data_IF_368917419438
#
_entry.id   IF_368917419438
#
_cell.length_a   1.000
_cell.length_b   1.000
_cell.length_c   1.000
_cell.angle_alpha   90.00
_cell.angle_beta   90.00
_cell.angle_gamma   90.00
#
_symmetry.space_group_name_H-M   'P 1'
#
loop_
_entity.id
_entity.type
_entity.pdbx_description
1 polymer ?
#
# COMPACT_ATOMS: atom_id res chain seq x y z
N UNK A 1 0.53 8.89 -6.24
CA UNK A 1 0.67 8.17 -4.67
C UNK A 1 1.08 7.21 -4.61
N UNK A 2 2.68 6.52 -4.62
CA UNK A 2 3.19 5.81 -4.65
C UNK A 2 3.71 4.62 -3.27
N UNK A 3 3.05 3.74 -2.69
CA UNK A 3 3.60 3.65 -1.36
C UNK A 3 4.06 2.29 -1.97
N UNK A 4 4.47 1.26 -0.96
CA UNK A 4 5.40 0.08 -1.13
C UNK A 4 3.72 -0.98 -0.95
N UNK A 5 3.78 -1.72 -1.54
CA UNK A 5 2.42 -2.88 -1.11
C UNK A 5 3.30 -4.38 -0.93
N UNK A 6 3.12 -5.25 -0.18
CA UNK A 6 3.37 -6.49 0.00
C UNK A 6 2.23 -7.98 0.62
N UNK A 7 1.30 -7.84 -0.22
CA UNK A 7 0.03 -8.96 -0.22
C UNK A 7 -0.14 -9.80 -1.31
N UNK A 8 -0.18 -11.25 -0.83
CA UNK A 8 -0.58 -12.50 -1.84
C UNK A 8 -2.18 -12.25 -2.27
N UNK A 9 -2.89 -12.11 -2.06
CA UNK A 9 -4.70 -11.87 -1.77
C UNK A 9 -4.81 -10.12 -1.97
N UNK A 10 -5.89 -9.93 -2.90
CA UNK A 10 -5.81 -8.56 -3.13
C UNK A 10 -7.96 -8.85 -2.83
N UNK A 11 -8.28 -7.63 -2.52
CA UNK A 11 -9.57 -7.04 -2.29
C UNK A 11 -10.26 -7.39 -3.83
N UNK A 12 -10.81 -8.60 -4.08
CA UNK A 12 -11.34 -8.29 -6.13
C UNK A 12 -12.96 -7.77 -5.74
N UNK A 13 -13.60 -8.12 -4.67
CA UNK A 13 -14.95 -7.12 -4.32
C UNK A 13 -14.57 -6.67 -3.44
N UNK A 14 -15.29 -5.18 -3.77
CA UNK A 14 -15.91 -4.36 -2.74
C UNK A 14 -16.71 -4.20 -1.69
N UNK A 15 -17.05 -4.06 -0.46
CA UNK A 15 -18.05 -4.25 0.18
C UNK A 15 -18.90 -3.37 -0.09
N UNK A 16 -20.36 -3.77 0.41
CA UNK A 16 -21.40 -2.53 0.30
C UNK A 16 -21.50 -1.11 0.57
N UNK A 17 -21.52 -0.25 0.04
CA UNK A 17 -21.57 0.68 0.37
C UNK A 17 -20.34 1.65 0.28
N UNK A 18 -19.06 0.45 -0.11
CA UNK A 18 -17.74 0.88 -0.12
C UNK A 18 -17.42 1.88 -1.67
N UNK A 19 -16.53 2.86 -1.55
CA UNK A 19 -16.37 3.79 -2.55
C UNK A 19 -14.88 3.11 -3.12
N UNK A 20 -14.51 2.76 -4.11
CA UNK A 20 -13.21 2.92 -4.79
C UNK A 20 -12.94 4.42 -4.94
N UNK A 21 -11.67 4.30 -4.33
CA UNK A 21 -10.88 5.65 -3.91
C UNK A 21 -9.44 6.13 -5.40
N UNK A 22 -8.64 4.61 -5.20
CA UNK A 22 -7.69 4.50 -5.66
C UNK A 22 -7.59 3.21 -6.40
N UNK A 23 -6.67 3.13 -7.38
CA UNK A 23 -6.35 1.28 -8.04
C UNK A 23 -6.00 1.71 -9.02
N UNK A 24 -5.40 0.33 -9.58
CA UNK A 24 -5.10 0.28 -10.89
C UNK A 24 -4.97 -1.16 -11.71
N UNK A 25 -4.79 -1.37 -12.84
CA UNK A 25 -4.98 -2.65 -13.48
C UNK A 25 -5.00 -4.03 -12.89
N UNK A 26 -3.73 -3.87 -12.11
CA UNK A 26 -3.37 -4.92 -10.85
C UNK A 26 -3.88 -5.29 -9.76
N UNK A 27 -4.42 -3.84 -9.03
CA UNK A 27 -4.99 -3.95 -7.58
C UNK A 27 -6.08 -2.97 -8.20
N UNK A 28 -7.26 -3.19 -8.48
CA UNK A 28 -8.34 -2.29 -8.87
C UNK A 28 -9.21 -1.59 -7.52
N UNK A 29 -8.89 -2.50 -6.68
CA UNK A 29 -9.41 -1.35 -4.81
C UNK A 29 -8.73 -1.10 -4.18
N UNK A 30 -7.55 -0.75 -4.53
CA UNK A 30 -6.38 -0.89 -3.40
C UNK A 30 -6.72 0.16 -2.40
N UNK A 31 -7.69 0.98 -2.66
CA UNK A 31 -8.22 2.33 -1.94
C UNK A 31 -9.44 2.51 -1.38
N UNK A 32 -10.02 2.17 -0.70
CA UNK A 32 -12.09 2.38 -0.72
C UNK A 32 -12.17 3.05 0.87
N UNK A 33 -13.63 3.38 0.42
CA UNK A 33 -13.83 3.97 1.90
C UNK A 33 -15.16 4.16 1.88
N UNK A 34 -15.76 4.07 3.26
CA UNK A 34 -17.26 3.66 3.66
C UNK A 34 -17.48 5.12 4.33
N UNK A 35 -18.11 6.54 3.89
CA UNK A 35 -18.48 7.62 4.15
C UNK A 35 -16.99 8.38 4.76
N UNK A 36 -17.72 9.11 5.97
CA UNK A 36 -16.04 10.08 6.56
C UNK A 36 -16.23 8.67 7.47
N UNK A 37 -16.42 7.69 8.12
CA UNK A 37 -15.83 6.55 8.88
C UNK A 37 -14.66 5.66 8.80
N UNK A 38 -14.55 4.97 7.48
CA UNK A 38 -13.92 4.07 7.43
C UNK A 38 -12.82 4.50 6.09
N UNK A 39 -11.29 4.22 6.33
CA UNK A 39 -11.28 4.66 4.80
C UNK A 39 -9.95 3.27 4.92
N UNK A 40 -9.39 1.88 3.48
CA UNK A 40 -8.80 1.21 3.69
C UNK A 40 -7.60 1.53 2.88
N UNK A 41 -6.59 0.81 2.85
CA UNK A 41 -5.42 1.04 2.13
C UNK A 41 -4.98 -0.36 2.06
N UNK A 42 -4.38 -1.30 0.63
CA UNK A 42 -3.77 -2.40 0.46
C UNK A 42 -2.30 -2.23 0.66
N UNK A 43 -1.79 -0.86 0.00
CA UNK A 43 -0.12 -0.54 0.27
C UNK A 43 0.28 -0.45 2.30
N UNK A 44 1.15 -0.45 2.23
CA UNK A 44 1.75 0.30 3.23
C UNK A 44 2.73 1.47 4.06
N UNK A 45 1.93 2.33 4.10
CA UNK A 45 2.09 3.69 4.62
C UNK A 45 2.82 3.67 5.06
N UNK A 46 3.04 2.69 6.40
CA UNK A 46 4.25 2.67 7.33
C UNK A 46 5.68 2.08 7.29
N UNK A 47 5.98 1.40 5.69
CA UNK A 47 7.21 1.29 5.72
C UNK A 47 7.81 2.19 5.08
N UNK A 48 9.10 1.84 5.35
CA UNK A 48 10.28 2.49 4.65
C UNK A 48 11.14 1.47 3.86
N UNK A 49 12.06 2.35 2.81
CA UNK A 49 12.62 1.39 1.26
C UNK A 49 13.43 0.05 2.63
N UNK A 50 14.29 0.94 3.62
CA UNK A 50 15.25 0.28 4.46
C UNK A 50 14.69 -0.54 5.04
N UNK A 51 13.49 -0.51 5.52
CA UNK A 51 12.25 -1.35 6.43
C UNK A 51 11.99 -2.76 5.66
N UNK A 52 11.56 -2.03 4.37
CA UNK A 52 10.90 -2.78 3.25
C UNK A 52 12.01 -4.47 2.67
N UNK A 53 13.46 -3.75 2.46
CA UNK A 53 14.27 -4.16 1.79
C UNK A 53 14.71 -5.47 2.87
N UNK A 54 14.84 -5.21 4.26
CA UNK A 54 15.30 -5.99 5.15
C UNK A 54 14.51 -7.06 5.13
N UNK A 55 12.96 -6.72 5.39
CA UNK A 55 11.94 -7.49 5.34
C UNK A 55 12.14 -8.71 4.42
N UNK A 56 12.26 -8.55 3.19
CA UNK A 56 12.76 -9.03 1.66
C UNK A 56 13.76 -10.01 1.93
N UNK A 57 15.41 -9.37 2.44
CA UNK A 57 16.09 -10.07 2.74
C UNK A 57 16.18 -11.59 4.38
N UNK A 58 15.16 -10.95 5.00
CA UNK A 58 14.98 -12.29 5.91
C UNK A 58 13.81 -13.08 5.04
N UNK A 59 13.01 -13.23 4.36
CA UNK A 59 11.80 -14.04 3.66
C UNK A 59 12.49 -14.55 2.50
N UNK A 60 13.85 -14.43 2.19
CA UNK A 60 14.20 -15.62 0.73
C UNK A 60 14.04 -16.98 0.63
N UNK A 61 13.85 -17.44 1.81
CA UNK A 61 12.99 -18.60 1.83
C UNK A 61 11.81 -18.99 1.42
N UNK A 62 11.00 -17.81 1.61
CA UNK A 62 9.06 -17.92 0.98
C UNK A 62 8.92 -17.15 -0.26
N UNK A 63 9.75 -15.97 -0.77
CA UNK A 63 9.27 -15.38 -1.82
C UNK A 63 10.67 -16.25 -3.25
N UNK A 64 10.16 -16.23 -4.34
CA UNK A 64 10.90 -16.41 -5.14
C UNK A 64 12.07 -15.17 -5.32
N UNK A 65 13.43 -15.82 -6.22
CA UNK A 65 14.17 -14.81 -5.95
C UNK A 65 13.96 -13.95 -6.97
N UNK A 66 13.41 -14.28 -8.15
CA UNK A 66 13.04 -13.07 -9.15
C UNK A 66 12.01 -12.18 -8.52
N UNK A 67 11.08 -12.60 -7.95
CA UNK A 67 10.34 -11.34 -7.22
C UNK A 67 11.05 -10.78 -6.01
N UNK A 68 11.50 -11.25 -5.76
CA UNK A 68 12.87 -10.28 -4.43
C UNK A 68 13.42 -9.20 -5.24
N UNK A 69 14.05 -9.59 -6.07
CA UNK A 69 15.18 -8.24 -7.35
C UNK A 69 14.10 -8.14 -7.71
N UNK A 70 12.83 -8.32 -8.07
CA UNK A 70 12.07 -7.14 -8.99
C UNK A 70 11.25 -6.18 -7.87
N UNK A 71 11.19 -6.79 -6.68
CA UNK A 71 10.66 -5.76 -6.14
C UNK A 71 11.55 -5.33 -4.94
N UNK A 72 13.14 -5.35 -4.54
CA UNK A 72 13.97 -4.41 -4.10
C UNK A 72 14.33 -3.02 -4.59
N UNK A 73 13.69 -2.44 -3.60
CA UNK A 73 13.78 -1.01 -3.68
C UNK A 73 15.45 -0.62 -3.90
N UNK A 74 15.61 0.65 -5.09
CA UNK A 74 17.25 0.83 -5.03
C UNK A 74 16.77 2.34 -4.19
N UNK A 75 18.17 3.00 -3.53
CA UNK A 75 18.20 4.15 -3.40
C UNK A 75 17.47 5.23 -3.57
N UNK A 76 16.50 5.86 -3.50
CA UNK A 76 16.20 7.35 -4.32
C UNK A 76 15.20 7.01 -4.66
N UNK A 77 14.28 5.93 -4.85
CA UNK A 77 12.71 5.91 -4.98
C UNK A 77 12.11 6.71 -4.00
N UNK A 78 11.30 7.49 -4.70
CA UNK A 78 10.27 8.69 -3.56
C UNK A 78 8.94 7.87 -3.58
N UNK A 79 8.77 7.35 -1.90
CA UNK A 79 7.72 6.65 -1.62
C UNK A 79 7.03 7.88 -1.11
N UNK A 80 6.14 7.97 -1.53
CA UNK A 80 4.66 9.11 -0.83
C UNK A 80 3.81 8.75 0.43
N UNK A 81 4.70 8.48 1.59
CA UNK A 81 4.36 7.95 2.86
C UNK A 81 3.74 9.33 3.50
N UNK A 82 3.85 10.34 3.53
CA UNK A 82 4.04 11.89 3.93
C UNK A 82 2.62 12.36 3.13
N UNK A 83 2.46 12.05 2.04
CA UNK A 83 1.46 12.74 0.80
C UNK A 83 0.15 12.21 1.66
N UNK A 84 0.30 10.47 2.00
CA UNK A 84 -0.60 9.37 2.45
C UNK A 84 -0.80 9.96 3.96
N UNK A 85 0.05 10.50 5.03
CA UNK A 85 -0.56 10.32 6.26
C UNK A 85 -1.24 12.09 6.56
N UNK A 86 -0.70 12.52 5.37
CA UNK A 86 -1.66 14.05 4.98
C UNK A 86 -3.13 13.51 4.94
N UNK A 87 -3.08 13.23 4.09
CA UNK A 87 -4.41 12.73 3.13
C UNK A 87 -5.40 12.22 4.53
N UNK A 88 -4.64 10.87 5.16
CA UNK A 88 -5.42 10.70 6.37
C UNK A 88 -5.71 11.40 7.25
N UNK A 89 -4.54 12.61 7.61
CA UNK A 89 -4.96 13.28 8.75
C UNK A 89 -6.28 14.02 8.30
N UNK A 90 -5.93 14.85 7.31
CA UNK A 90 -7.61 15.53 6.55
C UNK A 90 -8.63 14.45 6.72
N UNK A 91 -8.69 13.34 6.60
CA UNK A 91 -10.09 12.42 6.52
C UNK A 91 -10.11 12.34 7.38
N UNK A 92 -9.15 11.79 9.03
CA UNK A 92 -9.88 11.70 10.60
C UNK A 92 -10.45 12.75 10.80
N UNK A 93 -9.72 14.26 10.36
CA UNK A 93 -9.88 15.27 11.45
C UNK A 93 -10.60 16.36 10.78
N UNK A 94 -10.55 16.42 9.55
CA UNK A 94 -11.16 17.64 8.70
C UNK A 94 -12.66 17.74 8.75
N UNK A 95 -13.01 18.45 8.91
CA UNK A 95 -15.10 18.71 9.06
C UNK A 95 -15.49 19.52 8.24
#
# INVERSE_FOLDING_TARGET
>A
MKLIAIHQDQVTRVGTDFEVLAGNEFCPHYMTRYQDKVLTVQGHPEFTAAFFNALLSQRKDIFQQDKIEAATIAEDIKIDNLTFNHFVSEFLFAK
#
